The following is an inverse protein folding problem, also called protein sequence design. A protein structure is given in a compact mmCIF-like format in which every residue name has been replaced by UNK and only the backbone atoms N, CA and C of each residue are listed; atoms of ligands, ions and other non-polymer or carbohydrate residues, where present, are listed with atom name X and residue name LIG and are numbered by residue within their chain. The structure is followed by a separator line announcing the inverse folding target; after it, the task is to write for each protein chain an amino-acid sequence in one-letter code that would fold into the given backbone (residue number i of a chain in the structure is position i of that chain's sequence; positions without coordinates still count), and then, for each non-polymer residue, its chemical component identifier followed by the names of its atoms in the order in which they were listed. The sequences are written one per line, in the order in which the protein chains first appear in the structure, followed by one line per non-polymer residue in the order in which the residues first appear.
data_IF_171733974422
#
_entry.id   IF_171733974422
#
_cell.length_a   1.000
_cell.length_b   1.000
_cell.length_c   1.000
_cell.angle_alpha   90.00
_cell.angle_beta   90.00
_cell.angle_gamma   90.00
#
_symmetry.space_group_name_H-M   'P 1'
#
loop_
_entity.id
_entity.type
_entity.pdbx_description
1 polymer ?
#
# COMPACT_ATOMS: atom_id res chain seq x y z
N UNK A 1 5.38 0.95 -8.97
CA UNK A 1 3.88 0.08 -9.37
C UNK A 1 2.90 1.13 -10.40
N UNK A 2 2.87 2.65 -10.18
CA UNK A 2 2.04 3.03 -11.12
C UNK A 2 0.51 3.13 -10.99
N UNK A 3 0.32 2.53 -9.21
CA UNK A 3 -0.84 2.45 -9.08
C UNK A 3 -1.49 4.09 -8.54
N UNK A 4 -2.74 4.54 -9.11
CA UNK A 4 -3.14 5.91 -8.98
C UNK A 4 -4.54 6.06 -8.09
N UNK A 5 -5.36 5.03 -8.21
CA UNK A 5 -6.23 4.22 -7.25
C UNK A 5 -6.07 3.54 -6.03
N UNK A 6 -4.65 3.88 -5.48
CA UNK A 6 -5.08 2.90 -3.60
C UNK A 6 -5.67 3.53 -3.02
N UNK A 7 -6.22 3.62 -1.83
CA UNK A 7 -6.67 3.93 -0.45
C UNK A 7 -6.79 5.47 -0.83
N UNK A 8 -5.55 6.39 -0.96
CA UNK A 8 -5.19 8.06 -1.36
C UNK A 8 -5.84 8.47 -2.38
N UNK A 9 -5.49 7.81 -3.12
CA UNK A 9 -6.36 8.02 -4.63
C UNK A 9 -7.39 8.22 -4.81
N UNK A 10 -7.93 7.19 -3.92
CA UNK A 10 -9.62 7.29 -3.90
C UNK A 10 -10.22 8.32 -3.23
N UNK A 11 -9.95 8.70 -2.05
CA UNK A 11 -10.05 10.03 -1.00
C UNK A 11 -9.58 11.33 -2.10
N UNK A 12 -8.54 11.28 -3.09
CA UNK A 12 -8.28 12.17 -3.61
C UNK A 12 -9.51 12.63 -4.64
N UNK A 13 -9.80 11.17 -5.38
CA UNK A 13 -10.83 11.28 -6.21
C UNK A 13 -12.82 12.07 -5.38
N UNK A 14 -12.32 12.00 -4.28
CA UNK A 14 -13.91 12.67 -3.72
C UNK A 14 -14.29 11.27 -2.95
N UNK A 15 -13.79 9.98 -2.65
CA UNK A 15 -14.36 9.08 -1.95
C UNK A 15 -14.19 9.45 -0.57
N UNK A 16 -15.78 9.06 0.00
CA UNK A 16 -15.58 9.23 1.28
C UNK A 16 -14.81 7.96 2.28
N UNK A 17 -14.19 7.80 3.41
CA UNK A 17 -13.50 6.32 3.86
C UNK A 17 -14.58 5.30 4.09
N UNK A 18 -15.85 6.30 4.38
CA UNK A 18 -17.22 4.78 3.94
C UNK A 18 -17.68 4.04 3.23
N UNK A 19 -17.04 4.95 1.97
CA UNK A 19 -17.75 4.55 0.57
C UNK A 19 -16.25 3.38 0.29
N UNK A 20 -15.48 3.35 0.50
CA UNK A 20 -14.45 2.15 0.55
C UNK A 20 -14.86 1.03 0.71
N UNK A 21 -15.32 0.29 1.86
CA UNK A 21 -15.90 -0.58 1.45
C UNK A 21 -16.69 -1.48 1.12
N UNK A 22 -16.98 -1.07 -0.44
CA UNK A 22 -18.29 -1.31 -1.07
C UNK A 22 -19.06 -1.74 -1.24
N UNK A 23 -20.17 -0.93 -0.21
CA UNK A 23 -21.50 -1.39 0.16
C UNK A 23 -22.08 -0.44 0.35
N UNK A 24 -21.91 0.46 -0.01
CA UNK A 24 -22.17 2.33 -0.13
C UNK A 24 -23.36 2.40 -1.58
N UNK A 25 -23.48 3.41 -1.45
CA UNK A 25 -24.28 4.04 -2.92
C UNK A 25 -23.34 3.72 -4.09
N UNK A 26 -22.25 4.16 -3.96
CA UNK A 26 -21.04 4.57 -4.85
C UNK A 26 -20.76 3.41 -5.52
N UNK A 27 -21.01 2.09 -5.03
CA UNK A 27 -21.08 0.62 -5.64
C UNK A 27 -19.38 0.02 -5.13
N UNK A 28 -19.06 -0.79 -5.79
CA UNK A 28 -17.55 -1.58 -5.69
C UNK A 28 -16.75 -0.44 -6.09
N UNK A 29 -15.34 -0.67 -5.42
CA UNK A 29 -14.50 -0.17 -5.84
C UNK A 29 -13.65 -0.63 -7.06
N UNK A 30 -12.62 0.45 -7.44
CA UNK A 30 -11.92 0.00 -8.79
C UNK A 30 -11.22 -1.29 -8.73
N UNK A 31 -10.79 -2.08 -9.55
CA UNK A 31 -9.87 -3.45 -9.31
C UNK A 31 -8.42 -3.34 -9.46
N UNK A 32 -8.45 -2.33 -9.28
CA UNK A 32 -6.79 -1.73 -9.06
C UNK A 32 -6.75 -1.39 -7.83
N UNK A 33 -7.91 -0.74 -7.08
CA UNK A 33 -7.65 -0.43 -5.36
C UNK A 33 -7.81 -1.75 -4.97
N UNK A 34 -8.88 -3.11 -5.39
CA UNK A 34 -8.38 -4.20 -5.12
C UNK A 34 -7.28 -5.15 -4.74
N UNK A 35 -6.88 -4.96 -6.22
CA UNK A 35 -5.42 -5.35 -5.99
C UNK A 35 -4.11 -4.58 -5.53
N UNK A 36 -4.39 -3.45 -5.39
CA UNK A 36 -3.11 -2.63 -4.33
C UNK A 36 -3.21 -3.42 -3.26
N UNK A 37 -4.50 -3.07 -2.80
CA UNK A 37 -4.90 -3.54 -1.64
C UNK A 37 -4.32 -5.02 -1.00
N UNK A 38 -4.65 -6.00 -1.81
CA UNK A 38 -4.08 -7.23 -1.63
C UNK A 38 -2.59 -6.95 -1.65
N UNK A 39 -1.78 -5.90 -2.65
CA UNK A 39 -0.07 -6.43 -2.53
C UNK A 39 0.23 -5.76 -1.39
N UNK A 40 -0.36 -4.49 -0.70
CA UNK A 40 -0.16 -4.04 0.58
C UNK A 40 -0.34 -5.21 1.53
N UNK A 41 -1.38 -5.97 1.32
CA UNK A 41 -1.69 -7.33 2.70
C UNK A 41 -0.06 -8.42 2.83
N UNK A 42 0.19 -8.38 1.44
CA UNK A 42 1.49 -9.21 1.26
C UNK A 42 2.59 -8.71 2.27
N UNK A 43 2.85 -7.19 2.18
CA UNK A 43 3.86 -6.47 2.93
C UNK A 43 3.89 -6.58 4.25
N UNK A 44 2.65 -6.37 4.57
CA UNK A 44 2.42 -6.20 6.18
C UNK A 44 2.38 -7.53 6.26
N UNK A 45 2.13 -8.78 5.94
CA UNK A 45 2.50 -10.53 6.36
C UNK A 45 3.40 -10.53 6.52
N UNK A 46 4.26 -10.05 5.39
CA UNK A 46 6.02 -10.49 5.71
C UNK A 46 6.42 -9.93 6.82
N UNK A 47 6.26 -8.18 7.49
CA UNK A 47 6.80 -8.11 7.76
C UNK A 47 5.95 -8.52 9.28
N UNK A 48 4.48 -8.73 9.82
CA UNK A 48 4.19 -9.85 11.12
C UNK A 48 4.75 -10.75 11.01
N UNK A 49 5.08 -11.67 10.28
CA UNK A 49 5.90 -13.00 10.07
C UNK A 49 7.49 -12.70 10.63
N UNK A 50 8.03 -11.52 10.79
CA UNK A 50 8.95 -11.44 11.20
C UNK A 50 10.29 -11.86 9.94
N UNK A 51 10.37 -12.43 8.65
CA UNK A 51 11.03 -12.83 7.82
C UNK A 51 10.66 -12.27 6.65
N UNK A 52 12.09 -12.14 5.87
CA UNK A 52 11.87 -11.86 4.43
C UNK A 52 11.58 -12.99 3.15
N UNK A 53 10.26 -12.47 2.43
CA UNK A 53 9.75 -13.74 1.63
C UNK A 53 10.82 -13.49 0.77
N UNK A 54 10.47 -14.73 -0.43
CA UNK A 54 11.29 -14.93 -1.78
C UNK A 54 10.36 -14.04 -2.51
N UNK A 55 10.82 -14.03 -3.84
CA UNK A 55 9.39 -13.68 -4.69
C UNK A 55 9.20 -14.79 -5.06
N UNK A 56 9.31 -15.78 -5.14
CA UNK A 56 8.13 -17.29 -5.31
C UNK A 56 7.48 -17.10 -4.00
N UNK A 57 7.46 -16.81 -3.11
CA UNK A 57 6.60 -16.88 -1.74
C UNK A 57 5.68 -15.60 -1.94
N UNK A 58 6.08 -14.59 -2.26
CA UNK A 58 5.20 -13.59 -2.88
C UNK A 58 4.29 -13.90 -3.80
N UNK A 59 5.04 -14.42 -4.72
CA UNK A 59 3.92 -14.69 -5.88
C UNK A 59 3.10 -16.05 -5.61
N UNK A 60 2.72 -16.61 -4.98
CA UNK A 60 2.01 -17.46 -4.36
C UNK A 60 0.76 -16.98 -4.16
N UNK A 61 0.53 -15.52 -3.82
CA UNK A 61 -0.53 -15.11 -3.06
C UNK A 61 -0.97 -13.66 -3.92
N UNK A 62 0.41 -13.31 -4.66
CA UNK A 62 -0.04 -11.68 -5.60
C UNK A 62 -1.48 -12.39 -6.35
N UNK A 63 -1.68 -11.09 -5.96
CA UNK A 63 -3.27 -10.77 -7.80
C UNK A 63 -2.03 -10.99 -8.95
N UNK A 64 -1.26 -10.48 -9.00
CA UNK A 64 -0.39 -10.80 -10.04
C UNK A 64 1.19 -11.16 -9.98
N UNK A 65 1.68 -11.72 -10.84
CA UNK A 65 3.36 -11.36 -10.63
C UNK A 65 4.00 -10.14 -10.69
N UNK A 66 4.70 -9.97 -9.46
CA UNK A 66 5.52 -8.86 -8.78
C UNK A 66 6.98 -9.50 -9.03
N UNK A 67 8.00 -8.31 -9.41
CA UNK A 67 8.91 -8.90 -9.88
C UNK A 67 10.41 -8.12 -8.66
N UNK A 68 10.98 -8.93 -8.44
CA UNK A 68 12.26 -8.68 -7.21
C UNK A 68 12.35 -7.16 -7.25
N UNK A 69 12.44 -6.79 -8.33
CA UNK A 69 12.98 -4.84 -8.36
C UNK A 69 11.21 -4.40 -8.05
N UNK A 70 10.24 -4.53 -7.91
CA UNK A 70 9.23 -4.29 -7.46
C UNK A 70 9.23 -4.21 -5.71
N UNK A 71 9.42 -5.41 -5.75
CA UNK A 71 9.51 -5.92 -3.95
C UNK A 71 10.52 -4.97 -3.20
N UNK A 72 11.69 -4.77 -3.89
CA UNK A 72 12.74 -4.56 -2.95
C UNK A 72 12.20 -2.95 -3.33
N UNK A 73 12.05 -2.73 -4.17
CA UNK A 73 11.31 -1.23 -3.98
C UNK A 73 10.30 -0.39 -2.95
N UNK A 74 9.62 -1.66 -2.61
CA UNK A 74 8.50 -1.34 -1.65
C UNK A 74 9.12 -1.30 -0.28
N UNK A 75 9.89 -2.26 -0.18
CA UNK A 75 10.62 -2.83 0.97
C UNK A 75 11.51 -1.62 1.40
N UNK A 76 12.41 -1.03 0.34
CA UNK A 76 13.08 0.49 0.62
C UNK A 76 12.13 1.49 0.89
N UNK A 77 11.02 2.35 0.21
CA UNK A 77 9.75 2.83 0.83
C UNK A 77 9.33 2.70 1.56
N UNK A 78 9.29 1.19 2.62
CA UNK A 78 8.68 1.23 3.66
C UNK A 78 9.57 1.51 4.97
N UNK A 79 10.91 0.93 4.72
CA UNK A 79 11.75 1.11 5.87
C UNK A 79 12.05 2.74 5.70
N UNK A 80 12.10 3.33 4.95
CA UNK A 80 12.68 4.75 5.02
C UNK A 80 11.56 6.04 5.40
N UNK A 81 10.11 4.85 5.24
CA UNK A 81 8.89 5.56 5.91
C UNK A 81 8.92 5.36 7.40
N UNK A 82 9.17 4.16 7.65
CA UNK A 82 8.80 3.94 9.14
C UNK A 82 10.35 4.51 9.99
N UNK A 83 11.32 4.44 9.14
CA UNK A 83 12.70 5.92 9.72
C UNK A 83 12.16 6.87 10.31
N UNK A 84 11.80 7.44 9.11
CA UNK A 84 10.97 8.96 9.36
C UNK A 84 10.24 9.10 10.79
N UNK A 85 9.22 8.08 10.53
CA UNK A 85 8.10 7.88 11.27
C UNK A 85 8.41 7.96 13.12
N UNK A 86 9.52 7.22 13.46
CA UNK A 86 10.52 7.01 14.37
C UNK A 86 11.60 7.83 14.67
N UNK A 87 11.86 9.06 13.90
CA UNK A 87 12.11 10.58 13.72
C UNK A 87 11.38 11.55 14.50
N UNK A 88 10.16 11.12 13.86
CA UNK A 88 8.99 12.02 14.64
C UNK A 88 8.92 12.17 16.46
N UNK A 89 9.30 13.58 17.53
CA UNK A 89 8.92 13.22 18.54
C UNK A 89 7.49 13.36 18.69
N UNK A 90 6.98 13.06 19.76
CA UNK A 90 6.02 12.66 20.33
C UNK A 90 4.76 14.06 20.21
N UNK A 91 3.72 14.04 19.86
CA UNK A 91 3.28 15.33 19.32
C UNK A 91 3.48 15.85 18.47
N UNK A 92 4.60 15.58 17.74
CA UNK A 92 4.53 16.44 16.32
C UNK A 92 4.25 15.00 15.31
N UNK A 93 4.03 15.73 14.08
CA UNK A 93 3.39 15.28 12.78
C UNK A 93 4.62 14.88 11.61
N UNK A 94 4.41 13.64 10.86
CA UNK A 94 5.28 13.63 9.59
C UNK A 94 3.91 13.66 8.76
N UNK A 95 5.04 15.23 7.72
CA UNK A 95 4.10 15.20 6.44
C UNK A 95 4.66 14.63 5.12
N UNK A 96 4.23 13.63 4.77
CA UNK A 96 4.36 13.51 3.15
C UNK A 96 3.98 13.73 2.12
N UNK A 97 4.50 14.35 1.14
CA UNK A 97 4.80 14.48 0.26
C UNK A 97 4.27 14.13 -0.94
N UNK A 98 3.27 13.68 -1.83
CA UNK A 98 3.12 12.50 -3.10
C UNK A 98 3.40 13.31 -4.65
N UNK A 99 4.23 13.27 -5.72
CA UNK A 99 3.96 13.65 -6.46
C UNK A 99 2.65 13.10 -7.13
N UNK A 100 1.59 13.77 -8.19
CA UNK A 100 0.88 13.42 -8.22
C UNK A 100 1.03 13.23 -9.97
N UNK A 101 1.11 12.13 -10.64
CA UNK A 101 1.25 11.62 -12.10
C UNK A 101 0.17 11.22 -12.56
#
# INVERSE_FOLDING_TARGET
MGYRRGFFGLIAEGWNVDDTGGKGPRGAVPAETIEVERIVGLFDSEQGSGMLWSVEEFNQFAPRPLTEAEILKVRTLRSELFGKWKAVAPGQKLELRFEVG
#
